data_IF_107204282366
#
_entry.id   IF_107204282366
#
_cell.length_a   1.000
_cell.length_b   1.000
_cell.length_c   1.000
_cell.angle_alpha   90.00
_cell.angle_beta   90.00
_cell.angle_gamma   90.00
#
_symmetry.space_group_name_H-M   'P 1'
#
loop_
_entity.id
_entity.type
_entity.pdbx_description
1 polymer ?
#
# COMPACT_ATOMS: atom_id res chain seq x y z
N UNK A 1 8.46 -6.13 8.10
CA UNK A 1 7.38 -6.66 6.68
C UNK A 1 7.63 -8.07 6.65
N UNK A 2 6.66 -8.82 6.48
CA UNK A 2 7.55 -10.61 5.87
C UNK A 2 7.31 -10.46 4.35
N UNK A 3 8.76 -11.71 4.42
CA UNK A 3 9.64 -11.70 3.38
C UNK A 3 8.48 -11.58 2.16
N UNK A 4 7.30 -12.84 2.20
CA UNK A 4 6.24 -12.85 0.67
C UNK A 4 5.77 -11.53 0.51
N UNK A 5 5.75 -10.72 1.23
CA UNK A 5 5.00 -9.61 1.45
C UNK A 5 5.73 -8.52 0.32
N UNK A 6 7.49 -8.36 0.69
CA UNK A 6 8.18 -7.64 0.34
C UNK A 6 8.86 -7.89 -1.12
N UNK A 7 8.32 -9.31 -1.11
CA UNK A 7 9.03 -9.74 -2.75
C UNK A 7 7.85 -9.30 -3.63
N UNK A 8 6.30 -9.34 -3.36
CA UNK A 8 5.53 -8.70 -4.22
C UNK A 8 5.65 -7.02 -4.20
N UNK A 9 5.55 -6.71 -3.42
CA UNK A 9 5.88 -5.68 -3.81
C UNK A 9 7.00 -4.90 -4.57
N UNK A 10 7.97 -5.36 -4.57
CA UNK A 10 9.19 -5.17 -5.29
C UNK A 10 8.53 -4.75 -7.11
N UNK A 11 7.26 -5.18 -7.55
CA UNK A 11 6.74 -5.52 -8.69
C UNK A 11 5.70 -4.50 -8.70
N UNK A 12 5.66 -3.49 -7.56
CA UNK A 12 4.88 -2.27 -7.96
C UNK A 12 4.91 -0.78 -8.49
N UNK A 13 6.20 -1.64 -9.50
CA UNK A 13 6.12 -0.41 -10.44
C UNK A 13 6.10 -1.23 -12.03
N UNK A 14 4.86 -2.20 -12.05
CA UNK A 14 4.99 -2.58 -12.92
C UNK A 14 3.30 -2.20 -13.29
N UNK A 15 3.28 -2.47 -14.29
CA UNK A 15 1.57 -1.82 -14.57
C UNK A 15 0.75 -3.24 -14.45
N UNK A 16 1.34 -4.39 -14.86
CA UNK A 16 0.38 -5.77 -14.57
C UNK A 16 0.69 -6.46 -12.99
N UNK A 17 1.05 -5.39 -12.30
CA UNK A 17 1.29 -5.60 -10.18
C UNK A 17 -0.13 -6.23 -10.10
N UNK A 18 -0.27 -7.38 -9.66
CA UNK A 18 -1.33 -8.02 -8.85
C UNK A 18 -1.87 -7.79 -7.63
N UNK A 19 -2.56 -6.61 -6.96
CA UNK A 19 -3.10 -5.69 -5.83
C UNK A 19 -3.76 -7.18 -5.33
N UNK A 20 -4.97 -8.10 -5.85
CA UNK A 20 -5.16 -9.16 -5.28
C UNK A 20 -4.23 -10.28 -4.74
N UNK A 21 -3.22 -10.69 -5.27
CA UNK A 21 -1.99 -11.13 -4.66
C UNK A 21 -1.65 -10.79 -3.29
N UNK A 22 -1.17 -9.25 -3.37
CA UNK A 22 -0.96 -8.59 -2.42
C UNK A 22 -1.73 -8.81 -1.51
N UNK A 23 -2.97 -8.38 -1.41
CA UNK A 23 -4.21 -8.55 -0.48
C UNK A 23 -4.24 -10.24 -0.01
N UNK A 24 -3.98 -11.60 -0.54
CA UNK A 24 -4.36 -12.41 -0.04
C UNK A 24 -2.71 -12.79 0.63
N UNK A 25 -1.79 -12.44 0.44
CA UNK A 25 0.01 -12.73 1.26
C UNK A 25 -0.68 -11.87 2.55
N UNK A 26 -0.91 -10.79 2.35
CA UNK A 26 -1.08 -9.89 3.50
C UNK A 26 -2.33 -9.99 4.14
N UNK A 27 -3.28 -11.07 4.13
CA UNK A 27 -4.29 -11.60 5.17
C UNK A 27 -5.19 -10.34 5.22
N UNK A 28 -5.23 -9.68 3.87
CA UNK A 28 -6.38 -8.96 4.07
C UNK A 28 -6.23 -6.95 4.59
N UNK A 29 -4.80 -7.37 4.49
CA UNK A 29 -3.71 -5.88 4.76
C UNK A 29 -2.96 -4.91 4.26
N UNK A 30 -3.48 -5.25 2.39
CA UNK A 30 -2.76 -4.33 1.85
C UNK A 30 -2.53 -3.15 1.74
N UNK A 31 -3.39 -2.57 1.90
CA UNK A 31 -3.71 -1.15 1.89
C UNK A 31 -2.05 -0.37 3.35
N UNK A 32 -2.36 -0.97 4.04
CA UNK A 32 -1.31 -0.88 5.40
C UNK A 32 0.14 -1.33 4.65
N UNK A 33 0.06 -2.22 3.75
CA UNK A 33 1.46 -2.35 3.37
C UNK A 33 2.07 -1.98 2.40
N UNK A 34 1.03 -1.52 1.33
CA UNK A 34 1.67 -0.92 0.13
C UNK A 34 1.76 0.88 0.49
N UNK A 35 1.12 1.03 1.41
CA UNK A 35 0.89 2.65 2.02
C UNK A 35 2.89 2.90 2.46
N UNK A 36 3.13 1.82 3.47
CA UNK A 36 4.41 1.54 4.37
C UNK A 36 5.33 1.57 2.88
N UNK A 37 5.01 1.05 2.35
CA UNK A 37 6.73 0.45 1.07
C UNK A 37 6.22 1.67 0.29
N UNK A 38 5.49 2.50 0.25
CA UNK A 38 5.69 3.42 -1.14
C UNK A 38 6.07 4.78 -0.19
N UNK A 39 5.47 5.04 0.83
CA UNK A 39 6.52 6.17 1.54
C UNK A 39 7.72 5.86 1.99
N UNK A 40 8.19 4.66 2.64
CA UNK A 40 9.41 4.29 2.67
C UNK A 40 10.79 4.42 1.17
N UNK A 41 9.79 4.17 0.11
CA UNK A 41 10.83 3.88 -0.61
C UNK A 41 10.97 5.30 -1.72
N UNK A 42 9.97 6.35 -1.35
CA UNK A 42 10.10 7.24 -1.70
C UNK A 42 11.17 8.61 -0.72
N UNK A 43 11.29 7.97 0.66
CA UNK A 43 11.82 8.69 1.57
C UNK A 43 11.30 9.50 2.36
N UNK A 44 10.24 9.33 1.59
CA UNK A 44 9.04 10.55 2.41
C UNK A 44 9.26 9.92 4.54
N UNK A 45 9.43 9.15 4.85
CA UNK A 45 9.22 8.81 6.22
C UNK A 45 10.45 9.75 7.00
N UNK A 46 11.20 9.14 5.97
CA UNK A 46 13.04 10.10 6.82
C UNK A 46 12.57 11.56 6.28
N UNK A 47 12.17 12.17 5.13
CA UNK A 47 12.26 13.27 5.13
C UNK A 47 11.17 14.14 5.66
N UNK A 48 10.09 13.92 5.96
CA UNK A 48 9.00 14.23 6.99
C UNK A 48 9.89 14.05 8.54
N UNK A 49 10.29 13.24 8.48
CA UNK A 49 10.26 12.46 10.15
C UNK A 49 9.37 11.94 10.97
N UNK A 50 8.69 11.35 9.97
CA UNK A 50 7.07 10.10 10.33
C UNK A 50 8.15 8.92 11.54
N UNK A 51 7.41 9.43 12.56
CA UNK A 51 7.39 8.09 13.47
C UNK A 51 7.11 6.97 13.20
N UNK A 52 7.87 5.96 13.09
CA UNK A 52 7.27 4.19 12.27
C UNK A 52 6.03 4.22 13.15
N UNK A 53 6.11 4.13 14.55
CA UNK A 53 4.76 3.78 15.23
C UNK A 53 3.49 4.72 14.68
N UNK A 54 3.49 6.31 14.66
CA UNK A 54 2.94 7.02 14.58
C UNK A 54 2.42 6.67 12.89
N UNK A 55 2.89 6.47 11.71
CA UNK A 55 2.51 5.68 10.55
C UNK A 55 1.77 4.78 10.13
N UNK A 56 2.28 3.86 11.24
CA UNK A 56 1.75 2.21 11.09
C UNK A 56 0.68 2.43 12.11
N UNK A 57 0.17 3.02 12.88
CA UNK A 57 -1.34 3.17 13.83
C UNK A 57 -1.92 3.66 12.93
N UNK A 58 -1.31 5.15 11.96
CA UNK A 58 -2.59 5.62 11.14
C UNK A 58 -2.78 4.67 10.23
N UNK A 59 -2.08 4.22 9.43
CA UNK A 59 -2.29 3.02 8.30
C UNK A 59 -2.95 1.93 8.97
N UNK A 60 -3.06 1.76 10.01
CA UNK A 60 -3.81 0.24 10.51
C UNK A 60 -5.60 0.85 10.88
N UNK A 61 -5.26 2.06 11.33
CA UNK A 61 -6.93 3.04 11.65
C UNK A 61 -7.15 3.30 9.77
N UNK A 62 -6.59 3.69 8.97
CA UNK A 62 -7.59 3.56 7.87
C UNK A 62 -7.67 2.08 7.14
N UNK A 63 -6.76 1.37 7.00
CA UNK A 63 -7.41 0.15 6.46
C UNK A 63 -8.90 -0.49 7.56
N UNK A 64 -8.76 -0.34 8.36
CA UNK A 64 -9.94 -0.98 9.58
C UNK A 64 -11.44 0.31 8.98
N UNK A 65 -10.93 1.72 8.76
CA UNK A 65 -11.97 2.59 8.25
C UNK A 65 -12.31 2.32 7.27
N UNK A 66 -11.79 1.31 5.86
CA UNK A 66 -12.13 1.18 4.87
C UNK A 66 -12.98 -0.39 4.47
N UNK A 67 -12.73 -1.32 5.54
CA UNK A 67 -13.28 -2.12 6.01
C UNK A 67 -14.64 -2.21 6.84
N UNK A 68 -14.99 -1.00 7.18
CA UNK A 68 -16.38 -0.51 8.16
C UNK A 68 -17.55 -1.47 7.67
N UNK A 69 -17.95 -1.29 6.39
CA UNK A 69 -18.92 -1.48 5.85
C UNK A 69 -19.11 -2.65 4.59
N UNK A 70 -17.76 -3.18 4.78
CA UNK A 70 -17.50 -4.74 4.40
C UNK A 70 -17.96 -4.48 2.88
N UNK A 71 -17.44 -3.20 2.13
CA UNK A 71 -18.14 -2.64 0.85
C UNK A 71 -17.66 -3.84 -0.10
N UNK A 72 -18.18 -4.76 -1.27
CA UNK A 72 -17.76 -5.46 -1.97
C UNK A 72 -16.41 -5.04 -3.16
N UNK A 73 -16.36 -3.34 -3.08
CA UNK A 73 -15.53 -2.52 -4.37
C UNK A 73 -14.84 -1.69 -3.71
N UNK A 74 -15.46 -0.90 -2.83
CA UNK A 74 -15.14 0.47 -2.10
C UNK A 74 -14.37 -0.08 -0.33
N UNK A 75 -13.10 -1.16 -0.84
CA UNK A 75 -12.81 -1.10 0.67
C UNK A 75 -11.06 -1.24 0.31
N UNK A 76 -10.48 -1.82 1.03
CA UNK A 76 -8.99 -1.51 1.59
C UNK A 76 -7.78 -2.13 0.10
N UNK A 77 -8.45 -2.99 -0.57
CA UNK A 77 -8.01 -3.34 -1.57
C UNK A 77 -7.81 -2.39 -3.03
N UNK A 78 -8.97 -1.74 -2.83
CA UNK A 78 -9.50 -0.54 -3.88
C UNK A 78 -8.48 0.55 -3.66
N UNK A 79 -7.90 1.08 -2.30
CA UNK A 79 -7.22 1.77 -2.05
C UNK A 79 -6.03 1.65 -2.27
N UNK A 80 -6.04 0.41 -2.25
CA UNK A 80 -4.21 0.08 -2.40
C UNK A 80 -3.90 0.29 -3.59
N UNK A 81 -5.02 -0.39 -4.69
CA UNK A 81 -4.88 -0.54 -6.52
C UNK A 81 -5.06 1.19 -6.76
N UNK A 82 -5.22 1.85 -6.23
CA UNK A 82 -5.17 3.17 -6.29
C UNK A 82 -4.40 4.16 -6.22
N UNK A 83 -3.76 3.64 -5.09
CA UNK A 83 -2.42 4.02 -4.58
C UNK A 83 -1.02 3.72 -5.44
N UNK A 84 -0.99 2.31 -5.72
CA UNK A 84 -0.11 1.74 -6.17
C UNK A 84 -0.11 2.13 -7.90
N UNK A 85 -1.01 2.80 -8.22
CA UNK A 85 -1.66 3.20 -9.89
C UNK A 85 -0.76 4.78 -9.64
N UNK A 86 -1.49 5.38 -8.84
CA UNK A 86 -0.55 6.66 -9.30
C UNK A 86 1.38 6.56 -8.08
N UNK A 87 1.41 5.80 -8.04
CA UNK A 87 2.87 5.57 -7.59
C UNK A 87 3.46 5.27 -9.10
N UNK A 88 2.92 4.16 -9.81
CA UNK A 88 2.81 3.79 -11.25
C UNK A 88 2.82 5.14 -12.25
N UNK A 89 1.98 5.87 -12.40
CA UNK A 89 1.39 6.88 -13.10
C UNK A 89 3.00 8.12 -13.06
N UNK A 90 3.35 8.54 -11.51
CA UNK A 90 4.33 9.33 -10.68
C UNK A 90 5.47 9.07 -11.63
N UNK A 91 6.36 7.54 -11.34
CA UNK A 91 7.21 6.71 -11.68
C UNK A 91 7.52 6.35 -13.15
N UNK A 92 6.78 5.96 -13.39
CA UNK A 92 6.89 5.04 -15.37
C UNK A 92 6.12 6.06 -16.33
N UNK A 93 5.08 6.84 -16.25
CA UNK A 93 4.44 7.39 -16.79
C UNK A 93 4.51 8.74 -16.72
N UNK A 94 5.76 9.61 -16.22
CA UNK A 94 6.02 10.90 -16.78
C UNK A 94 5.44 12.03 -15.89
N UNK A 95 5.00 11.87 -15.20
CA UNK A 95 4.46 13.16 -14.39
C UNK A 95 4.91 13.47 -13.54
#
# INVERSE_FOLDING_TARGET
MPAQIAQILKNSEDWSFDVFALNTVASGQCLRYMGHYLLNRFGLIQKFKISTAALEGFLIQIEIGYEKFRNPYHNNMHAADVTQTVSYLLCQAGL
#
